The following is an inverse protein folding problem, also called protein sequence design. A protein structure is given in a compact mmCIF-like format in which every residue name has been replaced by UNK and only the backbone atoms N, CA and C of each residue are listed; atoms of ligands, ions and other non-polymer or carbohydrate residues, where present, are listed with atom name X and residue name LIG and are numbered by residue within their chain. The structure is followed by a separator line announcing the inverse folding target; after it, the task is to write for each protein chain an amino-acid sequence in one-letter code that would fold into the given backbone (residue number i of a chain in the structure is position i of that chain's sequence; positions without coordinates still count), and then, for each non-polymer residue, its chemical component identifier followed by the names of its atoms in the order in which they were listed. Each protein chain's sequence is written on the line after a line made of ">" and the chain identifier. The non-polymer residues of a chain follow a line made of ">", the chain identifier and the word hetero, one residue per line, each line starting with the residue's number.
data_IF_635612938910
#
_entry.id   IF_635612938910
#
_cell.length_a   1.000
_cell.length_b   1.000
_cell.length_c   1.000
_cell.angle_alpha   90.00
_cell.angle_beta   90.00
_cell.angle_gamma   90.00
#
_symmetry.space_group_name_H-M   'P 1'
#
loop_
_entity.id
_entity.type
_entity.pdbx_description
1 polymer ?
#
# COMPACT_ATOMS: atom_id res chain seq x y z
N UNK A 1 -2.75 17.09 9.79
CA UNK A 1 -2.43 16.62 8.73
C UNK A 1 -1.44 17.78 8.24
N UNK A 2 -0.18 17.79 7.99
CA UNK A 2 0.75 18.45 7.71
C UNK A 2 1.45 17.50 6.23
N UNK A 3 1.88 18.20 4.76
CA UNK A 3 2.28 17.81 4.08
C UNK A 3 4.01 18.07 4.38
N UNK A 4 4.34 16.57 4.35
CA UNK A 4 6.06 16.71 4.68
C UNK A 4 6.65 16.64 3.45
N UNK A 5 6.08 15.91 1.91
CA UNK A 5 6.59 15.96 1.02
C UNK A 5 5.05 15.90 0.12
N UNK A 6 5.84 15.85 -1.33
CA UNK A 6 5.34 15.66 -2.54
C UNK A 6 6.02 14.85 -3.54
N UNK A 7 4.91 13.70 -3.89
CA UNK A 7 4.96 12.47 -4.51
C UNK A 7 5.70 13.24 -6.43
N UNK A 8 6.33 12.57 -7.09
CA UNK A 8 6.41 12.50 -8.28
C UNK A 8 4.92 11.83 -9.00
N UNK A 9 4.83 12.22 -10.16
CA UNK A 9 3.28 12.19 -10.91
C UNK A 9 3.72 9.95 -10.86
N UNK A 10 4.68 9.66 -11.74
CA UNK A 10 5.18 7.77 -11.73
C UNK A 10 4.94 7.46 -9.91
N UNK A 11 5.43 8.13 -8.96
CA UNK A 11 5.54 7.34 -7.60
C UNK A 11 4.40 7.48 -7.13
N UNK A 12 3.26 8.31 -7.16
CA UNK A 12 1.73 8.27 -7.02
C UNK A 12 0.91 7.21 -7.78
N UNK A 13 1.15 7.09 -8.90
CA UNK A 13 0.56 6.38 -10.32
C UNK A 13 0.63 4.76 -9.81
N UNK A 14 2.04 4.71 -8.65
CA UNK A 14 2.90 3.17 -8.32
C UNK A 14 1.95 2.87 -7.44
N UNK A 15 2.19 4.08 -6.09
CA UNK A 15 1.59 3.59 -5.00
C UNK A 15 -0.06 3.72 -5.11
N UNK A 16 -0.76 4.08 -6.04
CA UNK A 16 -2.67 3.97 -6.37
C UNK A 16 -2.40 2.85 -6.71
N UNK A 17 -1.50 2.22 -7.48
CA UNK A 17 -2.01 1.12 -8.31
C UNK A 17 -1.82 0.05 -7.12
N UNK A 18 -0.55 -0.01 -5.99
CA UNK A 18 -0.66 -0.95 -5.31
C UNK A 18 -1.33 -0.97 -4.22
N UNK A 19 -2.10 -0.06 -3.76
CA UNK A 19 -2.80 0.49 -2.60
C UNK A 19 -4.71 -0.21 -3.04
N UNK A 20 -4.94 0.13 -4.71
CA UNK A 20 -5.95 -0.50 -5.66
C UNK A 20 -5.61 -1.98 -5.55
N UNK A 21 -5.09 -2.63 -5.94
CA UNK A 21 -4.25 -3.76 -5.98
C UNK A 21 -4.84 -4.83 -4.62
N UNK A 22 -4.18 -4.07 -3.50
CA UNK A 22 -4.73 -4.27 -2.09
C UNK A 22 -5.58 -4.56 -1.22
N UNK A 23 -6.47 -3.24 -1.58
CA UNK A 23 -7.95 -3.39 -1.25
C UNK A 23 -9.07 -4.18 -2.01
N UNK A 24 -8.61 -4.22 -3.31
CA UNK A 24 -9.42 -5.06 -4.11
C UNK A 24 -8.87 -6.77 -3.62
N UNK A 25 -7.90 -7.23 -3.51
CA UNK A 25 -7.52 -8.65 -3.34
C UNK A 25 -7.69 -8.52 -1.62
N UNK A 26 -8.05 -7.99 -0.50
CA UNK A 26 -8.72 -7.76 0.47
C UNK A 26 -10.11 -7.98 0.36
N UNK A 27 -10.86 -7.20 0.05
CA UNK A 27 -12.23 -7.42 -0.30
C UNK A 27 -12.39 -8.46 -0.80
N UNK A 28 -11.74 -9.03 -1.82
CA UNK A 28 -11.68 -10.92 -2.62
C UNK A 28 -11.79 -11.58 -1.21
N UNK A 29 -10.82 -11.41 -0.63
CA UNK A 29 -10.35 -12.54 0.56
C UNK A 29 -11.66 -12.43 1.72
N UNK A 30 -12.45 -11.50 2.15
CA UNK A 30 -13.30 -11.39 2.72
C UNK A 30 -14.38 -11.83 1.95
N UNK A 31 -15.14 -12.20 0.88
CA UNK A 31 -16.12 -12.57 0.09
C UNK A 31 -15.20 -14.15 -0.37
N UNK A 32 -14.22 -14.49 -0.27
CA UNK A 32 -14.03 -16.05 -0.30
C UNK A 32 -13.96 -16.76 1.17
N UNK A 33 -13.78 -15.74 2.20
CA UNK A 33 -13.57 -16.78 3.51
C UNK A 33 -14.70 -17.34 4.24
N UNK A 34 -14.40 -18.76 4.52
CA UNK A 34 -15.49 -19.20 4.68
C UNK A 34 -16.09 -20.49 4.07
N UNK A 35 -15.90 -19.91 2.54
CA UNK A 35 -16.44 -21.04 0.96
C UNK A 35 -14.87 -22.01 1.17
N UNK A 36 -15.68 -23.37 1.82
CA UNK A 36 -15.17 -24.77 1.62
C UNK A 36 -14.42 -24.74 -0.19
N UNK A 37 -15.52 -24.77 -1.10
CA UNK A 37 -15.83 -24.85 -2.60
C UNK A 37 -14.65 -24.07 -2.82
N UNK A 38 -14.03 -22.89 -2.37
CA UNK A 38 -12.90 -22.04 -2.81
C UNK A 38 -11.88 -21.81 -2.34
N UNK A 39 -11.54 -22.62 -1.11
CA UNK A 39 -10.48 -23.13 -0.71
C UNK A 39 -9.26 -22.78 -1.94
N UNK A 40 -8.96 -22.81 -2.58
CA UNK A 40 -7.58 -22.94 -3.65
C UNK A 40 -7.85 -21.60 -3.89
N UNK A 41 -8.59 -20.72 -4.30
CA UNK A 41 -8.83 -19.38 -4.92
C UNK A 41 -8.45 -18.45 -3.86
N UNK A 42 -9.14 -18.98 -1.95
CA UNK A 42 -8.40 -18.31 -1.06
C UNK A 42 -7.09 -18.32 -1.18
N UNK A 43 -6.74 -19.25 -1.22
CA UNK A 43 -5.27 -19.55 -0.97
C UNK A 43 -4.34 -18.77 -1.82
N UNK A 44 -4.64 -18.88 -3.26
CA UNK A 44 -4.22 -17.69 -4.34
C UNK A 44 -4.45 -16.30 -4.09
N UNK A 45 -5.65 -15.89 -3.85
CA UNK A 45 -5.95 -14.73 -3.45
C UNK A 45 -5.28 -14.23 -2.04
N UNK A 46 -4.99 -15.22 -0.93
CA UNK A 46 -4.29 -14.74 -0.22
C UNK A 46 -2.18 -14.10 -0.46
N UNK A 47 -1.91 -15.12 -1.07
CA UNK A 47 -0.49 -15.33 -2.03
C UNK A 47 -0.38 -13.94 -2.49
N UNK A 48 -0.94 -13.91 -3.68
CA UNK A 48 -1.22 -12.63 -4.23
C UNK A 48 -1.36 -11.59 -3.62
N UNK A 49 -2.37 -11.05 -2.03
CA UNK A 49 -2.36 -10.21 -1.43
C UNK A 49 -1.01 -9.93 -1.03
N UNK A 50 -0.36 -10.88 -0.68
CA UNK A 50 0.98 -10.94 0.54
C UNK A 50 2.16 -10.61 -0.46
N UNK A 51 2.27 -10.68 -1.31
CA UNK A 51 3.34 -10.17 -2.46
C UNK A 51 2.59 -8.74 -3.19
N UNK A 52 1.25 -8.44 -2.79
CA UNK A 52 0.90 -7.06 -3.10
C UNK A 52 1.59 -6.47 -2.05
N UNK A 53 1.44 -6.57 -1.08
CA UNK A 53 2.06 -6.11 0.50
C UNK A 53 3.33 -5.89 0.64
N UNK A 54 4.25 -6.94 0.16
CA UNK A 54 5.76 -7.06 0.39
C UNK A 54 6.26 -5.39 -1.21
N UNK A 55 5.77 -5.81 -1.88
CA UNK A 55 6.00 -4.63 -3.29
C UNK A 55 5.73 -3.28 -2.56
N UNK A 56 4.64 -3.17 -1.38
CA UNK A 56 3.99 -1.92 -1.08
C UNK A 56 5.02 -1.49 0.22
N UNK A 57 5.47 -2.81 0.55
CA UNK A 57 6.68 -1.97 2.16
C UNK A 57 7.89 -1.73 1.24
N UNK A 58 8.53 -2.12 0.23
CA UNK A 58 9.65 -2.12 -0.42
C UNK A 58 9.08 -0.70 -1.26
N UNK A 59 7.93 -0.24 -1.58
CA UNK A 59 8.09 1.24 -1.94
C UNK A 59 7.75 2.20 -0.99
N UNK A 60 7.86 2.00 0.12
CA UNK A 60 7.71 2.72 1.28
C UNK A 60 9.42 2.78 1.66
N UNK A 61 10.12 1.69 1.94
CA UNK A 61 11.58 1.61 1.89
C UNK A 61 11.90 2.63 0.91
N UNK A 62 12.08 2.39 -0.15
CA UNK A 62 12.54 3.01 -1.52
C UNK A 62 11.68 4.81 -1.29
N UNK A 63 10.51 5.12 -0.51
CA UNK A 63 10.01 6.40 -0.28
C UNK A 63 10.94 7.07 0.94
N UNK A 64 11.10 6.07 1.97
CA UNK A 64 11.71 6.74 3.49
C UNK A 64 13.07 7.12 3.05
N UNK A 65 13.76 6.49 2.27
CA UNK A 65 15.00 6.51 1.94
C UNK A 65 15.72 7.80 0.83
N UNK A 66 14.41 7.73 -0.23
CA UNK A 66 14.74 8.95 -1.57
C UNK A 66 14.46 10.22 -0.80
N UNK A 67 13.88 10.10 0.11
CA UNK A 67 12.98 11.88 0.83
C UNK A 67 13.27 11.68 1.93
N UNK A 68 14.88 10.93 2.73
CA UNK A 68 15.26 11.10 4.00
C UNK A 68 14.36 10.96 5.26
N UNK A 69 13.11 10.51 4.83
CA UNK A 69 12.16 10.63 5.90
C UNK A 69 12.16 9.86 7.32
N UNK A 70 13.15 9.13 7.37
CA UNK A 70 13.52 8.23 8.50
C UNK A 70 13.95 8.71 9.84
N UNK A 71 14.36 10.32 9.40
CA UNK A 71 14.45 11.19 10.30
C UNK A 71 13.39 11.78 11.19
N UNK A 72 11.92 11.62 10.43
CA UNK A 72 10.73 12.14 10.97
C UNK A 72 10.52 11.61 12.32
N UNK A 73 10.15 12.20 13.58
CA UNK A 73 10.78 11.76 14.90
C UNK A 73 9.25 11.40 15.45
N UNK A 74 7.97 11.37 14.16
CA UNK A 74 6.80 11.15 14.35
C UNK A 74 6.04 9.71 13.76
N UNK A 75 5.10 8.54 14.73
CA UNK A 75 5.62 7.34 14.55
C UNK A 75 4.79 7.34 12.84
N UNK A 76 3.63 8.15 12.14
CA UNK A 76 2.51 7.08 11.40
C UNK A 76 2.56 8.42 10.11
N UNK A 77 3.30 7.86 9.23
CA UNK A 77 3.29 8.82 7.46
C UNK A 77 2.39 7.93 6.80
N UNK A 78 1.73 8.76 6.42
CA UNK A 78 0.31 8.57 5.52
C UNK A 78 0.46 8.60 3.83
N UNK A 79 -0.22 8.33 2.85
CA UNK A 79 -0.26 8.59 1.53
C UNK A 79 -1.34 9.41 0.84
N UNK A 80 -1.19 10.69 0.90
CA UNK A 80 -2.97 11.06 -0.09
C UNK A 80 -2.61 10.74 -1.70
N UNK A 81 -3.03 10.00 -2.16
CA UNK A 81 -2.63 9.45 -3.47
C UNK A 81 -3.44 10.70 -4.85
N UNK A 82 -4.23 11.61 -3.73
CA UNK A 82 -5.08 12.06 -4.74
C UNK A 82 -4.80 13.79 -4.58
N UNK A 83 -3.92 13.76 -3.64
CA UNK A 83 -3.20 15.28 -3.53
C UNK A 83 -1.60 14.87 -4.09
N UNK A 84 -0.93 13.76 -4.35
CA UNK A 84 0.49 13.26 -4.49
C UNK A 84 1.24 13.82 -3.23
N UNK A 85 0.77 13.20 -2.03
CA UNK A 85 1.36 14.31 -1.25
C UNK A 85 1.57 12.84 0.25
N UNK A 86 2.65 12.53 0.63
CA UNK A 86 2.72 12.33 2.12
C UNK A 86 2.56 13.57 3.14
N UNK A 87 1.73 12.71 3.87
CA UNK A 87 1.01 13.64 5.26
C UNK A 87 1.55 12.65 6.35
N UNK A 88 1.73 13.87 7.67
CA UNK A 88 1.82 13.34 8.78
C UNK A 88 1.01 13.11 9.57
N UNK A 89 0.10 12.48 10.68
CA UNK A 89 -0.88 12.13 11.05
C UNK A 89 -1.02 12.68 12.64
#
# INVERSE_FOLDING_TARGET
>A
MEEICRLTNHEATQVYELIEKRNALSNLKKLLEGKEKNKYLYCQCKNDYDKINEMYQMWWENIIEKYQLGTCVEERLIVDVVGEKIMYQ
#
